data_IF_193046965812
#
_entry.id   IF_193046965812
#
_cell.length_a   1.000
_cell.length_b   1.000
_cell.length_c   1.000
_cell.angle_alpha   90.00
_cell.angle_beta   90.00
_cell.angle_gamma   90.00
#
_symmetry.space_group_name_H-M   'P 1'
#
loop_
_entity.id
_entity.type
_entity.pdbx_description
1 polymer ?
#
# COMPACT_ATOMS: atom_id res chain seq x y z
N UNK A 1 -11.24 9.68 -54.33
CA UNK A 1 -12.32 10.03 -53.22
C UNK A 1 -12.19 8.59 -52.12
N UNK A 2 -11.30 9.45 -51.12
CA UNK A 2 -10.62 8.65 -49.78
C UNK A 2 -12.03 8.74 -48.80
N UNK A 3 -12.42 8.22 -48.14
CA UNK A 3 -13.19 8.29 -46.92
C UNK A 3 -12.35 7.66 -45.94
N UNK A 4 -11.86 8.94 -45.16
CA UNK A 4 -10.71 8.68 -44.03
C UNK A 4 -12.10 8.51 -42.90
N UNK A 5 -11.60 7.07 -42.20
CA UNK A 5 -13.12 6.64 -41.33
C UNK A 5 -11.95 7.20 -40.22
N UNK A 6 -12.77 8.03 -39.65
CA UNK A 6 -12.21 8.74 -37.73
C UNK A 6 -13.31 7.55 -37.08
N UNK A 7 -12.42 6.46 -36.59
CA UNK A 7 -12.74 6.19 -35.73
C UNK A 7 -12.51 6.86 -34.40
N UNK A 8 -13.92 6.76 -33.43
CA UNK A 8 -14.29 7.89 -32.76
C UNK A 8 -13.47 6.91 -31.51
N UNK A 9 -12.41 7.17 -31.05
CA UNK A 9 -11.58 6.29 -29.82
C UNK A 9 -12.72 6.87 -28.78
N UNK A 10 -14.02 6.07 -27.91
CA UNK A 10 -14.65 6.50 -26.62
C UNK A 10 -14.00 6.20 -25.23
N UNK A 11 -14.16 7.48 -24.68
CA UNK A 11 -12.94 7.53 -23.84
C UNK A 11 -12.98 6.65 -22.95
N UNK A 12 -12.25 5.45 -22.66
CA UNK A 12 -11.92 5.39 -21.36
C UNK A 12 -12.38 5.74 -20.15
N UNK A 13 -13.17 5.35 -19.65
CA UNK A 13 -13.82 6.06 -18.28
C UNK A 13 -12.85 5.29 -17.29
N UNK A 14 -12.28 6.57 -16.51
CA UNK A 14 -10.89 5.57 -15.29
C UNK A 14 -11.94 5.01 -14.41
N UNK A 15 -11.69 3.84 -14.63
CA UNK A 15 -12.30 2.67 -13.21
C UNK A 15 -11.49 3.16 -11.98
N UNK A 16 -12.03 3.78 -10.92
CA UNK A 16 -11.54 3.96 -9.58
C UNK A 16 -10.98 3.16 -9.40
N UNK A 17 -9.35 3.29 -8.72
CA UNK A 17 -9.33 1.49 -8.38
C UNK A 17 -10.30 1.64 -6.91
N UNK A 18 -9.63 -0.17 -6.76
CA UNK A 18 -10.70 -0.17 -5.78
C UNK A 18 -9.52 -1.46 -5.00
N UNK A 19 -9.55 -1.52 -4.27
CA UNK A 19 -8.72 -1.98 -2.62
C UNK A 19 -9.02 -2.68 -2.18
N UNK A 20 -8.81 -4.88 -2.46
CA UNK A 20 -9.48 -5.78 -1.94
C UNK A 20 -9.87 -5.66 -0.49
N UNK A 21 -10.86 -6.74 -0.19
CA UNK A 21 -10.94 -6.53 1.66
C UNK A 21 -10.02 -7.28 2.22
N UNK A 22 -9.13 -7.81 1.53
CA UNK A 22 -7.94 -8.81 2.43
C UNK A 22 -6.79 -7.61 3.11
N UNK A 23 -7.41 -6.70 2.42
CA UNK A 23 -5.47 -5.13 2.63
C UNK A 23 -6.57 -4.70 3.81
N UNK A 24 -7.98 -4.56 3.88
CA UNK A 24 -8.78 -3.87 4.43
C UNK A 24 -8.31 -4.75 6.05
N UNK A 25 -8.89 -6.25 5.57
CA UNK A 25 -8.54 -7.46 6.85
C UNK A 25 -7.21 -7.28 7.78
N UNK A 26 -6.24 -7.32 6.62
CA UNK A 26 -4.95 -7.10 6.67
C UNK A 26 -3.93 -5.53 7.80
N UNK A 27 -4.64 -5.01 7.54
CA UNK A 27 -4.56 -3.48 8.29
C UNK A 27 -5.72 -3.17 9.39
N UNK A 28 -6.91 -3.24 9.13
CA UNK A 28 -7.64 -2.72 9.80
C UNK A 28 -8.08 -4.07 11.18
N UNK A 29 -8.05 -5.59 10.81
CA UNK A 29 -8.82 -6.67 12.19
C UNK A 29 -7.72 -7.28 12.31
N UNK A 30 -6.25 -7.90 11.24
CA UNK A 30 -5.42 -8.33 12.27
C UNK A 30 -3.89 -7.36 12.69
N UNK A 31 -4.02 -6.41 11.88
CA UNK A 31 -2.81 -5.17 12.22
C UNK A 31 -3.18 -4.23 13.28
N UNK A 32 -4.52 -3.71 13.70
CA UNK A 32 -4.35 -2.87 14.64
C UNK A 32 -5.62 -3.21 15.92
N UNK A 33 -5.55 -4.69 15.55
CA UNK A 33 -7.02 -5.39 16.36
C UNK A 33 -8.33 -4.35 17.08
N UNK A 34 -8.74 -3.78 15.97
CA UNK A 34 -9.81 -2.57 16.39
C UNK A 34 -10.81 -2.95 17.89
N UNK A 35 -10.78 -2.14 18.68
CA UNK A 35 -11.43 -1.97 19.68
C UNK A 35 -12.82 -1.20 19.27
N UNK A 36 -13.81 -1.34 20.23
CA UNK A 36 -15.58 -0.71 19.80
C UNK A 36 -15.48 0.23 19.23
N UNK A 37 -14.54 1.18 19.82
CA UNK A 37 -14.77 2.91 18.97
C UNK A 37 -14.29 2.81 17.26
N UNK A 38 -12.67 2.15 16.98
CA UNK A 38 -12.37 2.37 15.91
C UNK A 38 -12.99 1.21 14.95
N UNK A 39 -13.88 0.25 15.34
CA UNK A 39 -14.58 -0.61 14.61
C UNK A 39 -15.51 0.47 14.14
N UNK A 40 -16.55 0.95 15.41
CA UNK A 40 -18.13 1.73 14.60
C UNK A 40 -17.51 3.20 13.59
N UNK A 41 -16.60 3.64 13.93
CA UNK A 41 -15.56 4.94 13.23
C UNK A 41 -15.59 4.11 11.85
N UNK A 42 -15.40 3.22 11.62
CA UNK A 42 -14.73 2.24 10.45
C UNK A 42 -15.55 1.77 9.33
N UNK A 43 -16.97 1.45 10.22
CA UNK A 43 -17.71 1.28 9.61
C UNK A 43 -19.12 2.49 8.81
N UNK A 44 -18.39 3.35 9.88
CA UNK A 44 -19.19 5.02 9.34
C UNK A 44 -18.78 5.34 8.09
N UNK A 45 -17.28 5.09 7.87
CA UNK A 45 -16.61 5.32 6.71
C UNK A 45 -17.06 4.06 5.71
N UNK A 46 -17.59 3.18 5.96
CA UNK A 46 -18.02 2.58 4.70
C UNK A 46 -17.21 0.94 4.92
N UNK A 47 -16.52 0.64 5.73
CA UNK A 47 -15.91 -0.41 6.01
C UNK A 47 -16.26 -1.18 7.51
N UNK A 48 -17.24 -1.75 7.46
CA UNK A 48 -17.56 -3.28 8.65
C UNK A 48 -16.45 -4.01 8.47
N UNK A 49 -16.05 -4.32 9.33
CA UNK A 49 -14.90 -5.67 9.52
C UNK A 49 -15.99 -6.82 9.44
N UNK A 50 -17.33 -6.81 10.04
CA UNK A 50 -18.01 -7.73 10.35
C UNK A 50 -18.98 -8.32 9.01
N UNK A 51 -19.07 -7.22 8.12
CA UNK A 51 -20.06 -7.83 6.99
C UNK A 51 -19.22 -7.09 5.79
N UNK A 52 -17.72 -7.59 5.66
CA UNK A 52 -16.94 -6.96 4.46
C UNK A 52 -17.72 -7.33 2.51
N UNK A 53 -17.27 -6.14 2.29
CA UNK A 53 -17.43 -6.10 0.67
C UNK A 53 -16.45 -7.02 -0.04
N UNK A 54 -16.52 -7.31 -1.21
CA UNK A 54 -15.33 -8.24 -2.10
C UNK A 54 -14.21 -7.06 -1.95
N UNK A 55 -14.47 -5.67 -2.37
CA UNK A 55 -13.63 -4.29 -2.69
C UNK A 55 -14.53 -3.07 -2.12
N UNK A 56 -13.64 -2.17 -2.06
CA UNK A 56 -13.68 -0.78 -1.14
C UNK A 56 -13.44 -0.22 -2.58
N UNK A 57 -13.93 1.64 -2.89
CA UNK A 57 -13.38 2.49 -3.55
C UNK A 57 -12.20 3.24 -2.65
N UNK A 58 -10.89 3.26 -3.59
CA UNK A 58 -9.96 4.03 -2.46
C UNK A 58 -10.20 4.88 -1.76
N UNK A 59 -11.08 5.65 -2.17
CA UNK A 59 -11.88 7.16 -1.43
C UNK A 59 -11.59 6.21 0.14
N UNK A 60 -12.62 5.17 0.49
CA UNK A 60 -13.23 4.63 1.85
C UNK A 60 -11.71 4.23 2.53
N UNK A 61 -10.72 3.64 1.35
CA UNK A 61 -9.54 3.43 2.02
C UNK A 61 -8.65 4.09 2.76
N UNK A 62 -8.88 5.72 2.23
CA UNK A 62 -8.08 6.45 2.61
C UNK A 62 -8.65 7.31 3.76
N UNK A 63 -10.28 7.29 3.78
CA UNK A 63 -10.85 8.10 4.87
C UNK A 63 -10.60 7.01 6.02
N UNK A 64 -10.68 5.80 5.79
CA UNK A 64 -10.12 4.38 7.04
C UNK A 64 -9.02 4.54 7.29
N UNK A 65 -7.98 4.75 6.65
CA UNK A 65 -6.56 4.71 7.20
C UNK A 65 -6.04 6.19 7.84
N UNK A 66 -7.05 7.26 7.49
CA UNK A 66 -6.74 8.83 7.84
C UNK A 66 -7.57 8.78 9.48
N UNK A 67 -8.68 8.18 9.71
CA UNK A 67 -8.79 7.75 10.97
C UNK A 67 -8.50 7.00 11.77
N UNK A 68 -7.80 5.60 11.45
CA UNK A 68 -7.27 4.99 12.14
C UNK A 68 -5.41 6.06 12.73
N UNK A 69 -5.36 6.66 11.68
CA UNK A 69 -4.12 7.67 12.61
C UNK A 69 -4.19 8.26 13.52
N UNK A 70 -5.75 9.28 13.42
CA UNK A 70 -5.94 9.80 14.37
C UNK A 70 -6.95 9.00 15.92
N UNK A 71 -7.21 8.06 15.53
CA UNK A 71 -7.73 7.45 16.83
C UNK A 71 -6.79 6.79 17.78
N UNK A 72 -5.66 6.23 16.41
CA UNK A 72 -4.62 5.30 17.62
C UNK A 72 -3.54 5.84 17.36
N UNK A 73 -3.37 6.72 17.10
CA UNK A 73 -1.73 7.40 16.79
C UNK A 73 -2.10 8.90 16.78
N UNK A 74 -3.06 9.66 17.58
CA UNK A 74 -3.46 10.78 17.29
C UNK A 74 -2.09 11.90 18.07
N UNK A 75 -1.31 11.56 19.41
CA UNK A 75 -0.32 11.92 19.86
C UNK A 75 0.97 12.10 18.65
N UNK A 76 1.40 11.15 18.06
CA UNK A 76 2.50 11.12 16.91
C UNK A 76 2.11 12.03 16.32
N UNK A 77 3.37 12.62 15.45
CA UNK A 77 3.35 13.43 13.94
C UNK A 77 3.08 12.33 12.63
N UNK A 78 2.38 12.79 11.85
CA UNK A 78 2.15 12.24 10.75
C UNK A 78 3.18 11.00 9.98
N UNK A 79 4.39 11.38 10.14
CA UNK A 79 5.15 10.62 9.65
C UNK A 79 5.69 9.25 10.35
N UNK A 80 5.33 9.65 11.54
CA UNK A 80 5.55 8.28 12.23
C UNK A 80 4.70 7.19 12.54
N UNK A 81 3.41 8.09 12.72
CA UNK A 81 1.88 7.35 12.66
C UNK A 81 1.80 6.65 11.39
N UNK A 82 1.98 7.36 10.08
CA UNK A 82 1.74 6.45 8.84
C UNK A 82 2.27 5.26 8.76
N UNK A 83 3.89 5.69 9.01
CA UNK A 83 5.08 4.54 8.52
C UNK A 83 4.86 3.16 9.95
N UNK A 84 3.87 3.47 11.14
CA UNK A 84 3.50 2.69 12.07
C UNK A 84 2.18 1.86 11.26
N UNK A 85 1.11 2.72 10.74
CA UNK A 85 0.20 1.63 9.99
C UNK A 85 0.65 0.89 8.61
N UNK A 86 1.68 1.68 7.98
CA UNK A 86 2.02 0.76 7.29
C UNK A 86 2.98 -0.66 7.43
N UNK A 87 3.75 -0.40 8.40
CA UNK A 87 4.41 -1.97 9.09
C UNK A 87 3.10 -3.21 9.83
N UNK A 88 2.12 -2.32 10.21
CA UNK A 88 0.71 -2.74 10.67
C UNK A 88 0.04 -3.59 10.07
N UNK A 89 0.51 -2.89 8.55
CA UNK A 89 -0.42 -3.66 7.09
C UNK A 89 0.15 -4.52 6.53
N UNK A 90 1.95 -4.96 6.74
CA UNK A 90 2.28 -5.74 5.86
C UNK A 90 2.43 -6.93 6.78
N UNK A 91 2.66 -6.71 8.18
CA UNK A 91 2.27 -7.46 9.64
C UNK A 91 1.32 -8.69 9.33
N UNK A 92 -0.24 -7.69 9.52
CA UNK A 92 -1.61 -8.27 9.71
C UNK A 92 -1.64 -8.73 8.27
N UNK A 93 -1.83 -8.36 6.91
CA UNK A 93 -2.07 -9.31 5.91
C UNK A 93 -1.49 -10.44 5.44
N UNK A 94 0.07 -10.16 5.97
CA UNK A 94 0.25 -11.67 5.74
C UNK A 94 0.02 -12.92 6.72
N UNK A 95 -1.09 -12.46 8.13
CA UNK A 95 -1.60 -13.37 8.79
C UNK A 95 -3.66 -13.67 7.72
N UNK A 96 -3.49 -12.65 6.68
CA UNK A 96 -4.79 -13.16 5.75
C UNK A 96 -4.31 -14.55 5.31
N UNK A 97 -5.42 -14.95 4.55
CA UNK A 97 -5.45 -16.18 3.85
C UNK A 97 -4.96 -15.87 2.32
N UNK A 98 -4.88 -14.73 1.92
CA UNK A 98 -4.26 -13.99 0.51
C UNK A 98 -2.29 -13.79 0.92
N UNK A 99 -2.51 -13.16 1.87
CA UNK A 99 -0.72 -12.89 2.57
C UNK A 99 -0.03 -13.52 3.01
N UNK A 100 -0.91 -15.21 3.58
CA UNK A 100 0.31 -16.24 4.05
C UNK A 100 1.33 -16.47 2.63
N UNK A 101 0.20 -17.40 1.39
CA UNK A 101 1.15 -17.14 0.27
C UNK A 101 2.41 -16.35 -0.21
N UNK A 102 1.59 -15.17 -0.20
CA UNK A 102 3.05 -14.42 -0.57
C UNK A 102 4.14 -14.20 0.48
N UNK A 103 3.38 -14.21 1.99
CA UNK A 103 4.73 -14.14 3.37
C UNK A 103 5.51 -15.37 3.22
N UNK A 104 5.33 -16.43 2.58
CA UNK A 104 6.31 -18.03 2.46
C UNK A 104 6.99 -17.49 1.64
N UNK A 105 6.99 -16.96 0.78
CA UNK A 105 7.86 -16.36 -0.47
C UNK A 105 9.42 -15.54 -0.42
N UNK A 106 8.95 -14.29 0.50
CA UNK A 106 9.78 -13.80 0.90
C UNK A 106 11.23 -14.05 1.36
N UNK A 107 11.65 -14.72 2.55
CA UNK A 107 12.93 -15.07 2.70
C UNK A 107 13.77 -15.71 1.68
N UNK A 108 13.15 -16.77 0.80
CA UNK A 108 13.69 -17.31 -0.30
C UNK A 108 13.97 -16.61 -1.16
N UNK A 109 13.18 -15.55 -1.69
CA UNK A 109 13.75 -14.36 -2.88
C UNK A 109 14.77 -13.53 -2.52
N UNK A 110 14.75 -13.20 -1.26
CA UNK A 110 16.22 -12.21 -1.11
C UNK A 110 15.53 -10.74 -1.27
N UNK A 111 16.16 -9.34 -0.53
CA UNK A 111 15.73 -8.19 -0.62
C UNK A 111 16.00 -7.45 -1.70
N UNK A 112 16.74 -7.73 -2.85
CA UNK A 112 16.33 -7.13 -3.74
C UNK A 112 15.35 -7.42 -4.97
N UNK A 113 14.96 -8.79 -4.88
CA UNK A 113 13.71 -8.89 -5.28
C UNK A 113 12.42 -8.59 -4.80
N UNK A 114 12.68 -8.83 -3.29
CA UNK A 114 11.29 -8.18 -2.47
C UNK A 114 10.83 -6.35 -2.92
N UNK A 115 12.14 -5.90 -3.40
CA UNK A 115 11.96 -4.44 -3.98
C UNK A 115 11.58 -4.66 -5.68
N UNK A 116 12.08 -5.41 -6.19
CA UNK A 116 11.74 -5.24 -7.00
C UNK A 116 10.02 -5.86 -7.78
N UNK A 117 10.07 -6.81 -6.99
CA UNK A 117 7.97 -6.92 -6.75
C UNK A 117 7.44 -6.13 -6.58
N UNK A 118 7.81 -5.24 -5.90
CA UNK A 118 6.94 -3.74 -5.27
C UNK A 118 5.80 -3.55 -6.30
N UNK A 119 6.23 -3.78 -7.92
CA UNK A 119 4.76 -3.57 -8.70
C UNK A 119 3.59 -4.43 -8.57
N UNK A 120 3.76 -5.37 -8.19
CA UNK A 120 3.41 -6.72 -8.08
C UNK A 120 2.84 -6.66 -7.14
N UNK A 121 3.10 -6.31 -6.03
CA UNK A 121 2.78 -6.43 -4.56
C UNK A 121 1.21 -5.00 -4.76
N UNK A 122 1.74 -3.80 -4.85
CA UNK A 122 0.85 -2.76 -5.35
C UNK A 122 -0.53 -3.19 -6.09
N UNK A 123 0.01 -3.41 -7.34
CA UNK A 123 -1.41 -4.36 -8.06
C UNK A 123 -2.36 -5.55 -7.13
N UNK A 124 -1.40 -6.50 -6.78
CA UNK A 124 -2.12 -7.04 -5.67
C UNK A 124 -3.35 -6.64 -4.55
N UNK A 125 -2.38 -5.37 -3.88
CA UNK A 125 -3.16 -4.43 -3.23
C UNK A 125 -4.65 -3.57 -3.45
N UNK A 126 -4.94 -3.81 -5.13
CA UNK A 126 -5.74 -3.11 -6.01
C UNK A 126 -5.31 -1.91 -6.61
N UNK A 127 -3.95 -1.74 -6.95
CA UNK A 127 -3.36 -0.55 -7.67
C UNK A 127 -2.31 -1.10 -8.40
N UNK A 128 -3.09 -1.75 -9.24
CA UNK A 128 -2.76 -2.30 -10.90
C UNK A 128 -1.94 -0.86 -11.63
N UNK A 129 -2.94 0.25 -11.40
CA UNK A 129 -2.81 1.68 -11.90
C UNK A 129 -1.27 2.18 -11.87
N UNK A 130 -0.22 2.17 -10.84
CA UNK A 130 0.54 2.59 -10.48
C UNK A 130 1.90 1.63 -11.29
N UNK A 131 2.43 2.94 -11.97
CA UNK A 131 3.46 2.83 -12.94
C UNK A 131 5.06 2.84 -11.95
N UNK A 132 5.29 2.09 -11.03
CA UNK A 132 6.61 1.74 -10.11
C UNK A 132 8.01 2.52 -11.36
N UNK A 133 8.60 2.88 -11.25
CA UNK A 133 10.21 3.01 -11.55
C UNK A 133 11.12 2.98 -10.29
N UNK A 134 11.79 1.48 -10.84
CA UNK A 134 12.69 1.25 -9.70
C UNK A 134 14.25 1.29 -10.35
N UNK A 135 15.30 1.94 -10.22
CA UNK A 135 16.72 2.67 -10.28
C UNK A 135 17.36 1.99 -9.16
N UNK A 136 18.57 1.21 -9.30
CA UNK A 136 19.92 0.83 -8.66
C UNK A 136 20.46 2.22 -8.57
N UNK A 137 20.74 2.35 -7.39
CA UNK A 137 21.72 3.53 -6.94
C UNK A 137 22.88 2.84 -6.02
N UNK A 138 23.00 1.10 -5.97
CA UNK A 138 24.03 0.59 -5.20
C UNK A 138 23.81 -0.66 -5.47
N UNK A 139 24.60 -1.35 -5.30
CA UNK A 139 24.45 -2.64 -4.87
C UNK A 139 23.64 -2.87 -3.92
N UNK A 140 23.34 -2.71 -3.02
CA UNK A 140 22.23 -3.28 -2.17
C UNK A 140 21.39 -1.76 -1.65
N UNK A 141 21.12 -1.18 -2.66
CA UNK A 141 19.99 0.45 -2.94
C UNK A 141 19.08 0.66 -4.09
N UNK A 142 18.18 0.69 -3.60
CA UNK A 142 17.17 0.90 -4.98
C UNK A 142 16.50 2.21 -4.63
N UNK A 143 16.52 2.96 -5.74
CA UNK A 143 15.32 4.68 -5.61
C UNK A 143 14.07 3.61 -6.42
N UNK A 144 12.93 4.26 -5.36
CA UNK A 144 11.80 3.68 -5.99
C UNK A 144 10.99 4.87 -5.70
N UNK A 145 9.97 4.92 -7.72
CA UNK A 145 9.15 6.48 -7.73
C UNK A 145 8.16 5.57 -8.03
N UNK A 146 6.87 6.18 -7.07
CA UNK A 146 5.74 5.72 -6.58
C UNK A 146 4.73 7.23 -7.45
N UNK A 147 3.90 6.98 -8.42
CA UNK A 147 2.71 7.57 -8.69
C UNK A 147 1.74 7.87 -8.29
N UNK A 148 1.87 7.30 -6.69
CA UNK A 148 0.74 7.24 -5.91
C UNK A 148 0.14 8.83 -5.21
N UNK A 149 -1.03 9.21 -5.35
CA UNK A 149 -1.08 10.55 -4.62
C UNK A 149 -2.09 9.86 -3.51
N UNK A 150 -2.54 8.70 -3.25
CA UNK A 150 -3.72 8.40 -2.11
C UNK A 150 -3.20 7.91 -1.03
N UNK A 151 -1.91 7.49 -0.65
CA UNK A 151 -1.04 7.01 0.45
C UNK A 151 0.15 8.18 0.50
N UNK A 152 0.06 8.24 1.78
CA UNK A 152 1.01 8.69 2.63
C UNK A 152 2.81 7.94 1.89
N UNK A 153 3.81 8.31 1.94
CA UNK A 153 5.38 8.10 1.21
C UNK A 153 5.81 7.04 2.38
N UNK A 154 5.62 7.45 3.58
CA UNK A 154 5.73 7.04 4.97
C UNK A 154 4.92 5.69 5.23
N UNK A 155 4.01 5.69 4.90
CA UNK A 155 2.84 4.21 4.72
C UNK A 155 3.61 3.02 4.15
N UNK A 156 3.62 3.56 2.66
CA UNK A 156 4.65 2.45 1.44
C UNK A 156 6.24 2.17 2.87
N UNK A 157 6.84 3.30 2.89
CA UNK A 157 8.16 3.04 3.78
C UNK A 157 7.90 2.13 4.82
N UNK A 158 7.18 1.87 5.54
CA UNK A 158 6.77 1.41 6.98
C UNK A 158 6.49 -0.02 6.29
N UNK A 159 5.63 -0.21 5.52
CA UNK A 159 5.59 -1.51 4.32
C UNK A 159 6.73 -2.49 3.86
N UNK A 160 7.49 -1.49 3.37
CA UNK A 160 8.34 -2.57 2.25
C UNK A 160 9.81 -2.53 3.52
N UNK A 161 9.98 -2.15 4.85
CA UNK A 161 10.44 -2.60 5.97
C UNK A 161 10.27 -3.08 6.47
N UNK A 162 8.74 -3.59 7.09
CA UNK A 162 8.53 -5.51 6.83
C UNK A 162 8.72 -6.50 5.90
N UNK A 163 8.48 -5.83 5.01
CA UNK A 163 8.68 -6.75 4.27
C UNK A 163 10.20 -7.34 3.79
N UNK A 164 11.33 -6.33 3.38
CA UNK A 164 12.67 -6.36 3.65
C UNK A 164 12.80 -6.96 5.00
N UNK A 165 12.44 -6.98 5.91
CA UNK A 165 12.76 -7.58 7.39
C UNK A 165 12.65 -9.27 7.56
N UNK A 166 11.63 -9.39 6.99
CA UNK A 166 10.73 -10.54 6.27
C UNK A 166 12.04 -11.61 5.49
N UNK A 167 12.82 -10.81 4.61
CA UNK A 167 14.04 -11.24 3.89
C UNK A 167 15.12 -11.22 4.45
N UNK A 168 15.42 -11.57 6.16
CA UNK A 168 16.31 -11.59 6.78
C UNK A 168 17.49 -10.20 6.87
N UNK A 169 16.94 -8.82 6.43
CA UNK A 169 17.69 -8.44 6.31
C UNK A 169 17.60 -6.84 7.17
N UNK A 170 17.89 -5.86 7.93
CA UNK A 170 17.84 -4.80 8.18
C UNK A 170 17.82 -3.66 7.44
N UNK A 171 16.34 -3.12 6.92
CA UNK A 171 15.89 -2.08 5.58
C UNK A 171 16.35 -0.84 6.39
N UNK A 172 16.46 0.32 5.82
CA UNK A 172 16.82 1.97 6.07
C UNK A 172 15.78 2.22 4.26
N UNK A 173 14.84 2.41 5.03
CA UNK A 173 13.43 3.23 4.03
C UNK A 173 13.40 4.58 4.48
N UNK A 174 14.03 5.45 3.21
CA UNK A 174 13.80 7.10 3.34
C UNK A 174 13.18 7.34 2.13
N UNK A 175 11.77 8.21 2.47
CA UNK A 175 11.57 9.68 1.70
C UNK A 175 12.66 10.54 1.24
N UNK A 176 12.78 10.38 -0.02
CA UNK A 176 13.48 11.10 -0.58
C UNK A 176 13.07 12.67 -1.15
N UNK A 177 11.60 12.31 -1.73
CA UNK A 177 10.95 13.41 -2.73
C UNK A 177 9.37 13.43 -1.82
N UNK A 178 8.61 14.54 -2.47
CA UNK A 178 7.28 14.76 -2.40
C UNK A 178 6.49 15.66 -3.13
N UNK A 179 5.99 14.93 -4.17
CA UNK A 179 4.83 15.80 -5.22
C UNK A 179 3.54 16.11 -5.14
N UNK A 180 2.81 16.03 -5.68
CA UNK A 180 1.24 16.16 -5.87
C UNK A 180 1.10 15.40 -6.99
N UNK A 181 2.54 14.47 -7.82
CA UNK A 181 2.12 13.51 -8.30
C UNK A 181 2.97 12.07 -8.17
N UNK A 182 3.18 12.16 -6.72
CA UNK A 182 3.54 10.83 -6.17
C UNK A 182 5.16 11.27 -5.31
N UNK A 183 5.64 10.29 -4.85
CA UNK A 183 6.72 10.06 -4.05
C UNK A 183 7.61 9.15 -4.65
N UNK A 184 9.45 9.75 -3.97
CA UNK A 184 10.20 8.86 -3.86
C UNK A 184 11.02 8.34 -3.18
N UNK A 185 11.60 6.94 -2.81
CA UNK A 185 12.03 6.26 -1.68
C UNK A 185 13.35 6.33 -2.42
N UNK A 186 14.50 5.98 -0.71
CA UNK A 186 15.35 5.48 -1.39
C UNK A 186 15.42 3.96 -0.04
N UNK A 187 15.60 3.28 -0.80
CA UNK A 187 15.07 1.80 -0.05
C UNK A 187 17.08 0.86 -0.18
N UNK A 188 17.15 0.99 1.28
CA UNK A 188 18.42 0.39 1.41
C UNK A 188 18.65 -0.97 2.35
N UNK A 189 19.55 -1.83 2.37
CA UNK A 189 19.63 -3.44 2.87
C UNK A 189 20.80 -3.90 2.68
#
# INVERSE_FOLDING_TARGET
MESSSLLAQTPRVATQPRIPSSVFEGLFVRGLEPNGQLARALAAEGYDPKCPEVDYPVQVWKRCVALARDLAYGELSDAEAYRILGRKLTQGFADTLVGRVAAVALPMIGAARVVERLPRYLAMMGRPDLEVQLVAVGERARRVTIPDTHNRPEFIAGALEVALERAHVQPIVSVEDRSHQGFRLLVRW
#
